data_IF_477546146590
#
_entry.id   IF_477546146590
#
_cell.length_a   1.000
_cell.length_b   1.000
_cell.length_c   1.000
_cell.angle_alpha   90.00
_cell.angle_beta   90.00
_cell.angle_gamma   90.00
#
_symmetry.space_group_name_H-M   'P 1'
#
loop_
_entity.id
_entity.type
_entity.pdbx_description
1 polymer ?
#
# COMPACT_ATOMS: atom_id res chain seq x y z
N UNK A 1 -17.45 12.08 -35.79
CA UNK A 1 -16.55 10.47 -35.97
C UNK A 1 -14.93 10.98 -35.62
N UNK A 2 -14.35 11.10 -35.11
CA UNK A 2 -14.51 10.10 -33.88
C UNK A 2 -13.79 11.03 -32.67
N UNK A 3 -14.67 10.63 -32.02
CA UNK A 3 -14.22 11.49 -29.95
C UNK A 3 -13.83 10.34 -29.07
N UNK A 4 -12.60 9.80 -29.87
CA UNK A 4 -12.41 8.85 -28.77
C UNK A 4 -10.55 8.65 -28.88
N UNK A 5 -10.02 9.77 -28.47
CA UNK A 5 -8.61 10.31 -28.36
C UNK A 5 -8.34 10.82 -27.23
N UNK A 6 -9.06 11.43 -26.75
CA UNK A 6 -9.07 12.91 -25.63
C UNK A 6 -9.10 12.46 -24.00
N UNK A 7 -8.20 11.18 -23.57
CA UNK A 7 -8.29 11.04 -22.35
C UNK A 7 -7.54 10.50 -21.93
N UNK A 8 -6.03 10.40 -22.70
CA UNK A 8 -4.78 9.78 -22.58
C UNK A 8 -4.17 11.26 -22.00
N UNK A 9 -4.03 11.10 -20.59
CA UNK A 9 -2.40 11.76 -19.98
C UNK A 9 -3.21 12.99 -18.84
N UNK A 10 -3.61 13.10 -17.56
CA UNK A 10 -3.34 14.02 -17.25
C UNK A 10 -3.25 13.86 -15.34
N UNK A 11 -2.72 13.17 -15.33
CA UNK A 11 -2.19 12.97 -13.94
C UNK A 11 -0.56 12.73 -13.30
N UNK A 12 0.30 12.94 -14.24
CA UNK A 12 1.82 13.30 -13.96
C UNK A 12 1.65 14.92 -14.04
N UNK A 13 2.68 15.05 -12.66
CA UNK A 13 3.60 15.34 -12.81
C UNK A 13 4.03 15.78 -11.22
N UNK A 14 3.58 15.42 -10.13
CA UNK A 14 3.62 15.76 -8.86
C UNK A 14 4.26 15.06 -7.78
N UNK A 15 4.99 13.94 -8.25
CA UNK A 15 5.21 12.72 -7.85
C UNK A 15 6.66 12.17 -7.19
N UNK A 16 7.36 13.81 -7.36
CA UNK A 16 8.98 13.69 -6.94
C UNK A 16 9.18 13.90 -5.55
N UNK A 17 9.98 12.97 -4.85
CA UNK A 17 10.54 13.17 -3.52
C UNK A 17 9.78 12.31 -2.20
N UNK A 18 9.09 10.86 -2.17
CA UNK A 18 8.61 10.61 -0.70
C UNK A 18 9.88 9.99 -0.47
N UNK A 19 10.64 10.32 0.51
CA UNK A 19 11.96 9.95 0.59
C UNK A 19 12.13 8.65 1.50
N UNK A 20 12.67 7.20 0.58
CA UNK A 20 13.15 6.63 1.20
C UNK A 20 14.27 6.38 1.99
N UNK A 21 14.14 5.93 3.19
CA UNK A 21 15.16 6.04 4.00
C UNK A 21 15.86 4.74 4.17
N UNK A 22 17.32 4.59 3.41
CA UNK A 22 18.08 3.27 3.60
C UNK A 22 18.77 3.93 4.78
N UNK A 23 18.89 2.53 5.74
CA UNK A 23 19.62 2.42 6.85
C UNK A 23 19.89 0.61 6.12
N UNK A 24 21.61 0.65 6.13
CA UNK A 24 22.18 -0.80 6.17
C UNK A 24 22.93 -0.83 7.60
N UNK A 25 23.07 -1.98 8.30
CA UNK A 25 24.12 -2.23 9.59
C UNK A 25 23.78 -3.69 9.37
N UNK A 26 24.97 -4.18 9.96
CA UNK A 26 25.50 -5.85 10.10
C UNK A 26 24.30 -6.42 10.21
N UNK A 27 24.46 -8.03 9.90
CA UNK A 27 23.25 -8.84 9.94
C UNK A 27 23.55 -9.55 11.23
N UNK A 28 22.55 -10.11 11.59
CA UNK A 28 22.48 -10.74 12.86
C UNK A 28 20.63 -11.09 12.98
N UNK A 29 20.24 -12.67 12.77
CA UNK A 29 18.48 -13.33 13.54
C UNK A 29 17.43 -12.16 12.60
N UNK A 30 16.65 -12.42 11.50
CA UNK A 30 15.62 -11.56 11.24
C UNK A 30 14.64 -11.48 12.47
N UNK A 31 15.25 -10.35 12.74
CA UNK A 31 14.69 -9.21 13.17
C UNK A 31 13.18 -9.04 13.08
N UNK A 32 12.20 -8.73 13.64
CA UNK A 32 10.61 -8.71 12.90
C UNK A 32 10.79 -7.35 11.92
N UNK A 33 11.41 -6.58 12.49
CA UNK A 33 11.86 -5.49 11.10
C UNK A 33 12.24 -6.13 9.72
N UNK A 34 13.30 -6.81 9.87
CA UNK A 34 13.65 -7.43 8.40
C UNK A 34 12.87 -8.02 7.64
N UNK A 35 11.76 -9.40 8.30
CA UNK A 35 10.56 -9.64 8.08
C UNK A 35 9.31 -9.09 6.81
N UNK A 36 9.73 -7.79 8.23
CA UNK A 36 8.45 -6.58 7.60
C UNK A 36 8.88 -6.60 6.18
N UNK A 37 10.25 -5.97 5.87
CA UNK A 37 10.35 -5.30 5.42
C UNK A 37 11.13 -5.98 3.43
N UNK A 38 11.22 -7.35 4.01
CA UNK A 38 11.01 -8.53 3.19
C UNK A 38 9.69 -8.75 2.34
N UNK A 39 8.84 -8.96 3.20
CA UNK A 39 7.08 -9.10 3.00
C UNK A 39 6.82 -8.07 2.08
N UNK A 40 7.37 -6.60 2.32
CA UNK A 40 7.08 -5.32 1.77
C UNK A 40 7.84 -5.30 0.45
N UNK A 41 8.79 -6.05 -0.20
CA UNK A 41 9.62 -5.87 -0.93
C UNK A 41 8.81 -6.81 -2.16
N UNK A 42 7.88 -8.63 -1.66
CA UNK A 42 7.32 -9.06 -2.25
C UNK A 42 6.01 -8.71 -2.37
N UNK A 43 5.46 -7.90 -1.84
CA UNK A 43 4.69 -7.66 -2.14
C UNK A 43 4.12 -6.23 -2.98
N UNK A 44 5.16 -5.40 -2.94
CA UNK A 44 5.66 -4.43 -4.04
C UNK A 44 6.07 -5.35 -5.10
N UNK A 45 6.52 -6.46 -5.66
CA UNK A 45 6.92 -6.94 -6.84
C UNK A 45 5.58 -8.10 -7.29
N UNK A 46 5.02 -8.72 -6.29
CA UNK A 46 3.12 -8.82 -6.65
C UNK A 46 2.50 -7.94 -7.38
N UNK A 47 2.09 -6.72 -6.49
CA UNK A 47 1.49 -5.60 -7.40
C UNK A 47 1.77 -5.00 -8.35
N UNK A 48 3.19 -5.02 -9.03
CA UNK A 48 3.78 -4.81 -10.15
C UNK A 48 3.61 -5.82 -11.43
N UNK A 49 3.46 -6.99 -10.99
CA UNK A 49 3.28 -8.26 -11.77
C UNK A 49 1.83 -8.32 -11.45
N UNK A 50 0.61 -7.67 -10.85
CA UNK A 50 -0.22 -7.49 -11.15
C UNK A 50 -1.05 -5.99 -11.86
N UNK A 51 -0.14 -5.58 -12.75
CA UNK A 51 -0.44 -4.28 -13.36
C UNK A 51 -0.38 -3.12 -12.81
N UNK A 52 -0.02 -2.79 -11.24
CA UNK A 52 0.23 -1.75 -11.13
C UNK A 52 1.15 -1.07 -10.93
N UNK A 53 1.60 0.23 -10.91
CA UNK A 53 2.43 1.32 -10.35
C UNK A 53 2.48 1.02 -9.33
N UNK A 54 4.33 0.75 -8.37
CA UNK A 54 3.99 1.14 -7.11
C UNK A 54 4.70 2.12 -7.16
N UNK A 55 4.13 3.72 -6.51
CA UNK A 55 4.54 5.31 -6.46
C UNK A 55 5.21 5.48 -5.13
N UNK A 56 5.12 4.45 -4.03
CA UNK A 56 6.22 4.40 -3.28
C UNK A 56 5.92 3.30 -1.73
N UNK A 57 6.84 3.22 -1.24
CA UNK A 57 6.72 2.13 -0.03
C UNK A 57 7.12 3.15 0.71
N UNK A 58 6.41 2.47 2.05
CA UNK A 58 6.95 3.26 3.53
C UNK A 58 6.51 4.65 3.59
N UNK A 59 5.34 5.35 2.61
CA UNK A 59 5.22 6.74 2.57
C UNK A 59 5.11 7.28 3.79
N UNK A 60 5.05 8.31 4.55
CA UNK A 60 5.06 8.97 5.42
C UNK A 60 3.91 10.16 5.01
N UNK A 61 2.84 10.36 4.98
CA UNK A 61 2.31 11.84 4.58
C UNK A 61 2.32 12.76 5.56
N UNK A 62 2.26 11.81 6.73
CA UNK A 62 2.47 12.97 8.07
C UNK A 62 3.54 12.36 9.06
N UNK A 63 3.51 13.25 10.22
CA UNK A 63 4.81 12.86 10.89
C UNK A 63 4.50 12.00 12.23
N UNK A 64 2.78 11.40 12.02
CA UNK A 64 2.33 10.31 13.07
C UNK A 64 2.17 8.83 12.42
N UNK A 65 2.02 9.27 11.00
CA UNK A 65 1.53 7.77 10.32
C UNK A 65 2.82 7.38 9.44
N UNK A 66 2.12 6.06 8.94
CA UNK A 66 2.94 4.84 7.56
C UNK A 66 2.16 4.60 6.73
N UNK A 67 2.16 4.66 5.40
CA UNK A 67 1.55 3.51 4.45
C UNK A 67 2.60 2.50 4.27
N UNK A 68 1.67 1.45 4.16
CA UNK A 68 3.47 0.35 3.67
C UNK A 68 3.47 0.66 2.19
N UNK A 69 2.36 0.18 1.72
CA UNK A 69 2.67 1.10 -0.06
C UNK A 69 1.56 1.90 -0.47
N UNK A 70 2.38 2.74 -1.94
CA UNK A 70 0.41 3.15 -2.35
C UNK A 70 1.57 3.04 -3.36
N UNK A 71 0.28 2.35 -4.39
CA UNK A 71 0.07 2.04 -5.93
C UNK A 71 -0.88 2.61 -6.77
N UNK A 72 -0.45 2.25 -7.90
CA UNK A 72 -1.76 3.12 -8.87
C UNK A 72 -1.97 2.50 -10.13
N UNK A 73 -3.32 1.85 -10.57
CA UNK A 73 -3.70 1.36 -11.51
C UNK A 73 -4.54 2.09 -12.35
N UNK A 74 -4.32 2.86 -13.16
CA UNK A 74 -4.85 3.78 -14.27
C UNK A 74 -5.17 4.78 -13.33
N UNK A 75 -6.29 5.31 -12.45
CA UNK A 75 -7.09 6.42 -12.29
C UNK A 75 -6.96 5.68 -11.02
N UNK A 76 -7.06 4.45 -10.78
CA UNK A 76 -7.23 3.73 -9.17
C UNK A 76 -6.01 4.11 -7.95
N UNK A 77 -6.20 4.78 -6.98
CA UNK A 77 -5.20 4.43 -6.15
C UNK A 77 -5.25 3.59 -5.32
N UNK A 78 -4.58 3.15 -4.77
CA UNK A 78 -4.59 1.80 -3.67
C UNK A 78 -3.09 1.84 -2.93
N UNK A 79 -3.88 2.26 -1.39
CA UNK A 79 -3.06 2.45 -0.10
C UNK A 79 -3.03 0.85 0.57
N UNK A 80 -1.82 0.11 0.10
CA UNK A 80 -1.54 -1.24 0.62
C UNK A 80 -0.87 -1.43 2.65
N UNK A 81 -1.64 -2.21 3.19
CA UNK A 81 -1.09 -2.45 4.15
C UNK A 81 -0.46 -4.22 4.45
N UNK A 82 0.57 -4.63 4.77
CA UNK A 82 1.45 -5.66 3.90
C UNK A 82 1.67 -6.46 5.42
N UNK A 83 1.09 -7.58 5.28
CA UNK A 83 0.68 -8.39 6.17
C UNK A 83 2.21 -9.75 5.94
N UNK A 84 3.06 -9.82 6.78
CA UNK A 84 4.25 -10.56 6.77
C UNK A 84 4.10 -12.11 7.95
N UNK A 85 3.99 -13.39 7.35
CA UNK A 85 3.74 -14.34 8.40
C UNK A 85 4.73 -15.32 7.73
N UNK A 86 5.50 -16.12 8.76
CA UNK A 86 6.46 -17.20 8.26
C UNK A 86 5.99 -18.67 7.92
N UNK A 87 4.85 -18.67 8.89
CA UNK A 87 3.51 -20.12 8.28
C UNK A 87 2.33 -20.06 8.25
N UNK A 88 1.06 -20.83 7.64
CA UNK A 88 -0.04 -20.60 8.10
C UNK A 88 -1.09 -21.56 9.38
N UNK A 89 0.04 -21.77 9.95
CA UNK A 89 -0.34 -22.79 11.09
C UNK A 89 -1.38 -22.27 12.15
N UNK A 90 -1.73 -21.18 12.30
CA UNK A 90 -2.49 -20.29 13.14
C UNK A 90 -3.95 -19.66 12.29
N UNK A 91 -5.03 -20.61 12.69
CA UNK A 91 -6.26 -20.24 11.54
C UNK A 91 -6.63 -18.82 11.38
N UNK A 92 -7.37 -19.13 10.18
CA UNK A 92 -7.91 -17.78 9.46
C UNK A 92 -9.08 -17.36 10.09
N UNK A 93 -9.17 -15.68 10.55
CA UNK A 93 -9.28 -14.63 9.84
C UNK A 93 -8.14 -13.35 9.78
N UNK A 94 -7.29 -13.68 9.26
CA UNK A 94 -6.28 -12.57 9.09
C UNK A 94 -6.26 -11.29 8.86
N UNK A 95 -6.90 -10.88 7.84
CA UNK A 95 -6.66 -9.98 6.93
C UNK A 95 -7.57 -8.54 7.70
N UNK A 96 -7.92 -8.74 8.93
CA UNK A 96 -8.53 -8.13 9.44
C UNK A 96 -7.71 -7.07 10.26
N UNK A 97 -7.37 -5.81 9.19
CA UNK A 97 -7.32 -4.28 9.98
C UNK A 97 -7.85 -4.03 11.13
N UNK A 98 -7.16 -4.10 11.91
CA UNK A 98 -7.94 -3.33 13.50
C UNK A 98 -8.74 -2.12 13.11
N UNK A 99 -9.14 -1.92 14.26
CA UNK A 99 -9.82 -0.47 14.15
C UNK A 99 -9.02 0.84 14.37
N UNK A 100 -8.19 0.25 15.49
CA UNK A 100 -7.14 1.86 15.27
C UNK A 100 -5.68 1.54 14.29
N UNK A 101 -5.71 0.64 13.56
CA UNK A 101 -4.81 0.71 12.27
C UNK A 101 -5.39 1.15 11.52
N UNK A 102 -6.52 0.74 11.47
CA UNK A 102 -7.79 1.62 10.29
C UNK A 102 -7.96 3.20 10.21
N UNK A 103 -8.32 3.53 11.34
CA UNK A 103 -8.45 4.79 12.03
C UNK A 103 -6.65 5.60 11.18
N UNK A 104 -5.54 5.20 11.80
CA UNK A 104 -4.18 5.43 11.54
C UNK A 104 -4.06 5.57 9.81
N UNK A 105 -4.37 4.55 9.29
CA UNK A 105 -4.56 4.14 7.62
C UNK A 105 -5.24 5.39 6.79
N UNK A 106 -6.47 5.55 7.25
CA UNK A 106 -7.17 6.72 6.79
C UNK A 106 -6.73 8.15 7.23
N UNK A 107 -5.81 8.54 8.21
CA UNK A 107 -5.49 9.52 8.14
C UNK A 107 -4.33 9.74 7.30
N UNK A 108 -3.74 8.76 7.52
CA UNK A 108 -2.40 8.49 6.40
C UNK A 108 -3.04 8.97 4.99
N UNK A 109 -3.94 8.61 4.30
CA UNK A 109 -4.14 8.44 3.29
C UNK A 109 -4.73 9.45 2.89
N UNK A 110 -5.50 9.98 3.56
CA UNK A 110 -6.72 11.50 3.44
C UNK A 110 -5.18 13.01 3.70
N UNK A 111 -4.16 12.38 3.88
CA UNK A 111 -3.02 13.85 3.87
C UNK A 111 -2.51 13.17 3.08
N UNK A 112 -1.91 12.26 2.26
CA UNK A 112 -1.15 11.55 1.23
C UNK A 112 -2.03 12.37 -0.29
N UNK A 113 -3.80 12.43 -0.05
CA UNK A 113 -4.53 12.92 -1.09
C UNK A 113 -4.58 14.37 -1.03
N UNK A 114 -4.36 14.66 -0.14
CA UNK A 114 -4.55 16.20 -0.17
C UNK A 114 -3.35 16.71 -0.62
N UNK A 115 -1.96 15.92 -0.42
CA UNK A 115 -0.74 16.58 -0.79
C UNK A 115 -0.19 16.18 -1.70
N UNK A 116 -1.00 15.35 -3.00
CA UNK A 116 -0.80 14.90 -3.90
C UNK A 116 -1.70 15.27 -5.09
N UNK A 117 -3.00 16.62 -4.68
CA UNK A 117 -3.92 16.93 -4.98
C UNK A 117 -4.70 15.65 -6.04
N UNK A 118 -5.06 13.99 -5.61
CA UNK A 118 -5.30 13.39 -6.63
C UNK A 118 -7.44 13.66 -6.66
N UNK A 119 -7.69 13.58 -7.50
CA UNK A 119 -8.95 12.94 -8.00
C UNK A 119 -10.10 12.58 -6.47
N UNK A 120 -11.04 12.95 -6.42
CA UNK A 120 -12.09 12.37 -5.22
C UNK A 120 -12.46 11.28 -5.99
N UNK A 121 -12.51 9.95 -5.06
CA UNK A 121 -13.12 8.52 -5.36
C UNK A 121 -12.83 7.92 -5.96
N UNK A 122 -11.62 7.88 -6.42
CA UNK A 122 -10.89 6.86 -7.04
C UNK A 122 -9.45 6.59 -6.58
N UNK A 123 -10.16 5.87 -4.70
CA UNK A 123 -8.94 5.14 -4.43
C UNK A 123 -9.62 4.09 -2.96
N UNK A 124 -8.69 3.09 -2.71
CA UNK A 124 -9.43 2.37 -1.91
C UNK A 124 -8.29 1.67 -1.14
N UNK A 125 -8.31 0.46 0.19
CA UNK A 125 -7.16 0.39 0.98
C UNK A 125 -7.43 -1.00 1.07
N UNK A 126 -6.17 -1.97 0.47
CA UNK A 126 -5.93 -3.33 -0.05
C UNK A 126 -5.12 -3.93 1.36
N UNK A 127 -5.09 -4.81 1.44
CA UNK A 127 -4.14 -6.30 2.05
C UNK A 127 -3.43 -6.95 1.53
N UNK A 128 -2.29 -7.25 1.73
CA UNK A 128 -0.93 -8.23 0.84
C UNK A 128 -0.93 -8.76 2.01
N UNK A 129 -1.00 -10.40 1.99
CA UNK A 129 -0.87 -10.96 2.66
C UNK A 129 0.84 -12.06 2.40
N UNK A 130 1.91 -11.68 2.53
CA UNK A 130 3.24 -12.55 2.24
C UNK A 130 3.08 -13.89 3.22
N UNK A 131 3.04 -14.99 2.67
CA UNK A 131 3.14 -16.24 3.68
C UNK A 131 4.68 -16.99 3.30
N UNK A 132 5.84 -16.94 4.27
CA UNK A 132 7.23 -17.45 3.73
C UNK A 132 8.02 -16.60 5.01
N UNK A 133 9.59 -17.11 4.43
CA UNK A 133 10.60 -16.12 4.95
C UNK A 133 11.58 -16.30 3.98
N UNK A 134 12.22 -15.10 3.76
CA UNK A 134 13.51 -14.37 3.06
C UNK A 134 14.34 -15.40 2.88
N UNK A 135 14.73 -16.32 3.36
CA UNK A 135 15.56 -17.64 3.36
C UNK A 135 14.90 -18.89 2.97
N UNK A 136 13.38 -18.84 2.81
CA UNK A 136 12.37 -19.81 2.45
C UNK A 136 12.09 -20.08 1.09
N UNK A 137 11.55 -20.77 0.21
CA UNK A 137 11.30 -21.09 -1.14
C UNK A 137 10.16 -20.07 -1.28
N UNK A 138 9.56 -19.90 -2.57
CA UNK A 138 8.68 -19.09 -3.31
C UNK A 138 7.50 -18.76 -1.98
N UNK A 139 7.44 -17.11 -2.26
CA UNK A 139 6.47 -17.19 -0.89
C UNK A 139 4.88 -17.21 -1.49
N UNK A 140 4.17 -17.88 -0.46
CA UNK A 140 2.88 -17.48 -1.08
C UNK A 140 2.49 -15.99 -0.64
N UNK A 141 1.38 -15.10 -1.90
CA UNK A 141 0.65 -13.92 -1.53
C UNK A 141 -0.42 -13.95 -1.83
N UNK A 142 -1.01 -13.14 -1.22
CA UNK A 142 -2.27 -13.02 -1.15
C UNK A 142 -2.84 -11.71 -1.23
N UNK A 143 -3.83 -11.05 -2.27
CA UNK A 143 -3.77 -9.94 -2.67
C UNK A 143 -5.72 -9.35 -2.35
N UNK A 144 -5.83 -9.20 -1.32
CA UNK A 144 -7.17 -9.10 -0.70
C UNK A 144 -7.58 -7.30 -1.20
N UNK A 145 -8.30 -6.99 -2.26
CA UNK A 145 -8.72 -6.29 -2.48
C UNK A 145 -9.97 -5.62 -1.72
N UNK A 146 -10.48 -3.94 -2.04
CA UNK A 146 -10.86 -3.83 -1.03
C UNK A 146 -11.06 -3.95 0.80
N UNK A 147 -10.15 -4.54 1.16
CA UNK A 147 -9.83 -4.72 2.84
C UNK A 147 -10.70 -3.62 3.64
N UNK A 148 -11.21 -2.78 3.33
CA UNK A 148 -11.51 -2.02 4.74
C UNK A 148 -12.41 -0.41 3.95
N UNK A 149 -12.94 0.10 3.92
CA UNK A 149 -14.00 1.54 3.43
C UNK A 149 -13.07 2.81 4.63
N UNK A 150 -12.97 3.56 3.84
CA UNK A 150 -12.47 4.98 4.72
C UNK A 150 -13.74 5.00 5.55
N UNK A 151 -12.82 5.49 6.44
CA UNK A 151 -13.78 5.85 7.66
C UNK A 151 -14.87 7.24 7.30
N UNK A 152 -16.25 7.19 7.65
CA UNK A 152 -16.75 8.51 7.65
C UNK A 152 -16.64 9.89 7.84
N UNK A 153 -15.70 9.85 8.65
CA UNK A 153 -14.93 11.58 9.03
C UNK A 153 -13.95 11.84 8.19
N UNK A 154 -13.87 10.69 7.52
CA UNK A 154 -12.63 11.37 6.82
C UNK A 154 -13.23 11.27 5.28
N UNK A 155 -14.24 10.64 5.00
CA UNK A 155 -14.67 10.96 3.41
C UNK A 155 -15.03 12.01 2.68
N UNK A 156 -13.95 12.37 1.59
CA UNK A 156 -14.28 14.01 0.82
C UNK A 156 -15.74 13.36 0.46
N UNK A 157 -16.42 14.94 0.61
CA UNK A 157 -17.77 14.62 -0.32
C UNK A 157 -17.38 14.71 -1.61
N UNK A 158 -18.15 13.93 -2.43
CA UNK A 158 -18.03 13.64 -3.36
C UNK A 158 -18.88 14.91 -3.65
N UNK A 159 -18.08 15.68 -4.88
CA UNK A 159 -18.94 17.47 -5.43
C UNK A 159 -20.34 17.00 -6.23
#
# INVERSE_FOLDING_TARGET
MNLLHLLRGRFADAFGCWRERRHAGPAAVPDRAEAGRWGEAVAAQHLKRAGFEVLGRRVRPNRRDELDIVARRGDLLVFVEVKTRRSEAYGRPSAAVNARKRHALCRAAAAYLRQAHYPRGCYRFDVVEVVGTPEGGEPVVRHLEHAFPFEQRYRFPVA
#
